data_IF_017701967188
#
_entry.id   IF_017701967188
#
_cell.length_a   1.000
_cell.length_b   1.000
_cell.length_c   1.000
_cell.angle_alpha   90.00
_cell.angle_beta   90.00
_cell.angle_gamma   90.00
#
_symmetry.space_group_name_H-M   'P 1'
#
loop_
_entity.id
_entity.type
_entity.pdbx_description
1 polymer ?
#
# COMPACT_ATOMS: atom_id res chain seq x y z
N UNK A 1 -4.30 23.13 26.07
CA UNK A 1 -3.82 22.82 24.92
C UNK A 1 -4.07 21.16 24.66
N UNK A 2 -3.76 22.17 23.37
CA UNK A 2 -4.30 20.53 22.22
C UNK A 2 -3.67 19.24 22.62
N UNK A 3 -3.78 18.16 23.14
CA UNK A 3 -3.27 17.07 22.71
C UNK A 3 -2.88 16.64 21.23
N UNK A 4 -1.87 16.99 20.98
CA UNK A 4 -1.45 16.84 19.34
C UNK A 4 -0.84 15.35 19.13
N UNK A 5 -2.30 13.95 19.03
CA UNK A 5 -1.90 12.55 18.85
C UNK A 5 -1.17 12.80 17.00
N UNK A 6 -0.13 11.91 16.75
CA UNK A 6 0.03 11.85 15.44
C UNK A 6 0.12 10.20 15.01
N UNK A 7 -0.63 10.11 14.08
CA UNK A 7 -1.54 9.00 13.67
C UNK A 7 -0.08 8.54 12.54
N UNK A 8 0.44 7.27 12.45
CA UNK A 8 1.06 6.67 11.54
C UNK A 8 0.54 5.43 10.81
N UNK A 9 1.38 5.33 10.34
CA UNK A 9 0.69 3.72 9.45
C UNK A 9 1.59 3.25 8.11
N UNK A 10 1.86 2.04 8.28
CA UNK A 10 2.79 1.05 7.46
C UNK A 10 1.94 0.37 6.73
N UNK A 11 2.21 -0.23 5.52
CA UNK A 11 1.81 -1.44 5.00
C UNK A 11 2.51 -2.79 5.10
N UNK A 12 1.82 -4.00 5.43
CA UNK A 12 2.90 -5.19 5.58
C UNK A 12 1.81 -6.39 5.41
N UNK A 13 2.12 -7.33 4.80
CA UNK A 13 1.51 -8.40 4.74
C UNK A 13 0.10 -8.57 4.12
N UNK A 14 -0.24 -7.94 3.20
CA UNK A 14 -1.34 -7.20 2.77
C UNK A 14 -2.82 -6.43 3.48
N UNK A 15 -2.07 -5.70 4.58
CA UNK A 15 -3.00 -5.09 5.39
C UNK A 15 -2.06 -3.72 5.78
N UNK A 16 -2.85 -2.76 5.71
CA UNK A 16 -2.22 -1.75 6.88
C UNK A 16 -2.52 -1.81 8.17
N UNK A 17 -1.08 -1.62 9.12
CA UNK A 17 -1.37 -1.40 10.39
C UNK A 17 -0.94 0.48 10.76
N UNK A 18 -2.10 0.41 11.54
CA UNK A 18 -1.67 2.09 11.93
C UNK A 18 -1.71 1.88 13.82
N UNK A 19 -0.54 2.99 14.08
CA UNK A 19 -0.06 3.35 15.49
C UNK A 19 -0.03 4.73 15.42
N UNK A 20 -0.28 5.15 16.82
CA UNK A 20 -0.06 6.39 17.15
C UNK A 20 0.47 6.84 18.35
N UNK A 21 1.23 8.48 18.75
CA UNK A 21 1.86 8.90 19.19
C UNK A 21 1.10 10.22 19.67
N UNK A 22 1.18 9.76 21.12
CA UNK A 22 0.93 10.89 22.27
C UNK A 22 2.47 12.08 22.69
N UNK A 23 2.26 13.21 21.78
CA UNK A 23 3.95 14.02 22.42
C UNK A 23 3.36 14.92 23.79
N UNK A 24 2.14 14.37 24.48
CA UNK A 24 2.39 15.00 25.71
C UNK A 24 2.93 14.02 26.85
N UNK A 25 3.03 12.75 26.00
CA UNK A 25 3.21 11.48 27.02
C UNK A 25 4.87 11.64 27.55
N UNK A 26 5.07 10.94 28.70
CA UNK A 26 6.84 11.26 28.79
C UNK A 26 8.00 10.31 27.99
N UNK A 27 8.81 10.82 27.32
CA UNK A 27 10.05 10.33 26.47
C UNK A 27 10.73 9.46 27.20
N UNK A 28 10.46 8.75 28.21
CA UNK A 28 11.20 7.45 29.33
C UNK A 28 10.56 6.25 29.34
N UNK A 29 10.85 5.02 28.77
CA UNK A 29 10.35 4.14 29.21
C UNK A 29 10.95 3.41 30.36
N UNK A 30 10.11 3.25 31.75
CA UNK A 30 10.17 2.70 32.72
C UNK A 30 10.68 1.25 32.82
N UNK A 31 10.53 0.39 31.73
CA UNK A 31 10.65 -1.01 31.49
C UNK A 31 11.77 -1.68 31.52
N UNK A 32 12.05 -2.80 31.71
CA UNK A 32 13.33 -3.73 32.13
C UNK A 32 12.86 -4.40 30.65
N UNK A 33 12.16 -4.96 29.86
CA UNK A 33 12.16 -5.85 28.80
C UNK A 33 13.15 -5.47 27.81
N UNK A 34 13.67 -6.90 26.91
CA UNK A 34 14.52 -6.49 26.09
C UNK A 34 14.47 -5.88 24.76
N UNK A 35 12.72 -5.79 24.52
CA UNK A 35 12.08 -4.90 23.62
C UNK A 35 11.16 -4.58 24.68
N UNK A 36 11.38 -3.00 24.98
CA UNK A 36 10.41 -1.84 26.08
C UNK A 36 9.27 -1.39 24.97
N UNK A 37 8.13 -1.44 25.15
CA UNK A 37 7.06 -0.91 25.13
C UNK A 37 7.63 1.52 24.49
N UNK A 38 7.67 1.42 23.21
CA UNK A 38 7.04 2.62 22.90
C UNK A 38 6.54 3.73 24.28
N UNK A 39 6.88 4.60 24.99
CA UNK A 39 6.77 5.34 25.92
C UNK A 39 5.24 6.38 25.62
N UNK A 40 5.64 6.99 24.44
CA UNK A 40 4.73 7.74 23.55
C UNK A 40 3.84 7.16 23.09
N UNK A 41 3.69 5.47 23.12
CA UNK A 41 2.88 5.26 22.25
C UNK A 41 1.33 5.51 22.59
N UNK A 42 -0.09 5.81 21.98
CA UNK A 42 -1.06 5.70 22.61
C UNK A 42 -1.55 3.80 22.82
N UNK A 43 -2.31 4.02 24.12
CA UNK A 43 -3.19 2.59 24.40
C UNK A 43 -4.32 2.20 23.11
N UNK A 44 -3.98 1.18 22.99
CA UNK A 44 -5.32 0.40 21.84
C UNK A 44 -6.78 0.86 21.98
N UNK A 45 -7.34 1.44 23.27
CA UNK A 45 -8.54 2.00 22.98
C UNK A 45 -8.90 3.70 22.54
N UNK A 46 -7.52 4.18 22.89
CA UNK A 46 -7.10 5.90 22.09
C UNK A 46 -7.72 5.99 20.44
N UNK A 47 -6.61 4.11 20.15
CA UNK A 47 -6.08 4.52 19.10
C UNK A 47 -7.25 4.06 18.24
N UNK A 48 -8.14 3.02 18.58
CA UNK A 48 -9.62 3.11 18.16
C UNK A 48 -10.03 4.14 17.86
N UNK A 49 -10.20 5.03 18.87
CA UNK A 49 -10.74 6.22 18.30
C UNK A 49 -9.94 7.05 17.35
N UNK A 50 -8.76 7.13 17.67
CA UNK A 50 -7.87 8.01 15.99
C UNK A 50 -8.41 7.26 14.69
N UNK A 51 -8.61 6.03 14.71
CA UNK A 51 -9.15 5.64 13.14
C UNK A 51 -10.68 5.36 13.10
N UNK A 52 -11.28 5.89 13.81
CA UNK A 52 -13.05 5.85 13.74
C UNK A 52 -13.23 4.44 14.02
N UNK A 53 -12.92 3.43 14.94
CA UNK A 53 -13.26 2.12 14.91
C UNK A 53 -13.01 1.28 14.25
N UNK A 54 -12.13 1.93 12.98
CA UNK A 54 -11.90 0.59 11.77
C UNK A 54 -11.02 0.09 11.83
N UNK A 55 -11.00 -1.19 11.49
CA UNK A 55 -10.07 -2.20 11.92
C UNK A 55 -10.10 -3.37 12.93
N UNK A 56 -9.68 -4.41 13.36
CA UNK A 56 -10.29 -5.39 14.40
C UNK A 56 -9.86 -4.83 16.13
N UNK A 57 -10.98 -4.78 16.45
CA UNK A 57 -10.82 -4.67 18.18
C UNK A 57 -9.47 -5.68 18.89
N UNK A 58 -9.46 -7.11 17.91
CA UNK A 58 -8.10 -7.63 19.16
C UNK A 58 -7.36 -6.82 18.86
N UNK A 59 -6.44 -6.53 20.23
CA UNK A 59 -5.39 -5.75 20.54
C UNK A 59 -3.94 -6.26 19.78
N UNK A 60 -3.49 -5.51 19.11
CA UNK A 60 -2.33 -6.41 18.58
C UNK A 60 -0.97 -5.44 18.65
N UNK A 61 0.05 -5.84 18.24
CA UNK A 61 1.27 -5.63 18.89
C UNK A 61 2.61 -5.69 17.87
N UNK A 62 2.75 -4.55 17.19
CA UNK A 62 4.28 -4.90 16.31
C UNK A 62 5.25 -4.35 17.54
N UNK A 63 6.34 -4.72 16.42
CA UNK A 63 7.58 -4.66 16.30
C UNK A 63 8.44 -3.43 15.51
N UNK A 64 8.70 -1.73 16.52
CA UNK A 64 9.02 -0.92 15.13
C UNK A 64 10.39 -0.60 15.52
N UNK A 65 11.29 -0.63 14.50
CA UNK A 65 12.98 0.37 15.06
C UNK A 65 12.59 1.75 14.80
N UNK A 66 12.37 2.34 15.57
CA UNK A 66 12.25 3.77 15.43
C UNK A 66 13.07 4.33 16.36
N UNK A 67 13.94 5.71 16.02
CA UNK A 67 14.91 6.64 16.44
C UNK A 67 14.83 6.41 18.05
N UNK A 68 16.05 6.46 18.40
CA UNK A 68 16.02 6.36 19.82
C UNK A 68 17.75 5.64 20.50
N UNK A 69 17.46 6.45 21.74
CA UNK A 69 18.90 5.71 22.64
C UNK A 69 18.08 5.18 23.47
N UNK A 70 19.35 4.59 24.56
CA UNK A 70 18.44 3.42 25.74
C UNK A 70 17.26 3.88 26.76
N UNK A 71 16.32 3.28 26.02
CA UNK A 71 15.28 3.66 27.25
C UNK A 71 14.27 5.19 26.82
N UNK A 72 14.86 5.71 25.76
CA UNK A 72 14.47 7.32 25.43
C UNK A 72 14.25 6.39 23.76
N UNK A 73 13.18 7.27 23.15
CA UNK A 73 13.12 7.79 21.61
C UNK A 73 13.50 9.03 21.76
N UNK A 74 14.04 9.09 20.60
CA UNK A 74 14.61 10.64 19.90
C UNK A 74 13.62 11.03 19.59
N UNK A 75 13.77 12.75 20.27
CA UNK A 75 12.63 13.56 20.43
C UNK A 75 12.40 13.37 18.34
N UNK A 76 11.08 13.23 17.71
CA UNK A 76 10.49 14.03 16.29
C UNK A 76 11.82 15.44 16.33
N UNK A 77 12.26 15.40 14.82
CA UNK A 77 12.91 16.36 14.45
C UNK A 77 12.04 17.43 14.46
N UNK A 78 12.66 18.69 14.76
CA UNK A 78 11.77 19.90 15.26
C UNK A 78 11.69 20.45 13.74
N UNK A 79 10.81 21.41 13.89
CA UNK A 79 11.07 22.44 12.59
C UNK A 79 12.65 22.82 12.35
N UNK A 80 13.46 22.32 11.17
CA UNK A 80 14.83 22.87 11.09
C UNK A 80 14.84 24.09 11.46
N UNK A 81 15.75 24.76 12.20
CA UNK A 81 16.13 26.33 12.80
C UNK A 81 16.78 26.54 11.14
N UNK A 82 16.99 27.72 10.55
CA UNK A 82 17.69 28.22 9.69
C UNK A 82 19.31 27.95 10.03
N UNK A 83 20.09 26.86 9.42
CA UNK A 83 21.34 26.74 9.17
C UNK A 83 21.97 27.74 9.46
N UNK A 84 22.83 28.34 10.18
CA UNK A 84 24.30 29.17 10.36
C UNK A 84 25.23 28.52 10.61
N UNK A 85 26.23 27.89 9.39
CA UNK A 85 27.30 27.53 9.86
C UNK A 85 27.71 26.00 9.50
N UNK A 86 28.42 25.67 8.37
CA UNK A 86 29.04 24.34 8.28
C UNK A 86 28.52 22.95 8.14
N UNK A 87 28.26 22.46 6.78
CA UNK A 87 27.63 21.34 6.75
C UNK A 87 28.60 19.99 7.47
N UNK A 88 28.00 19.25 8.12
CA UNK A 88 27.98 18.15 9.03
C UNK A 88 26.69 17.70 9.31
N UNK A 89 26.23 16.83 8.27
CA UNK A 89 25.07 16.16 8.57
C UNK A 89 25.18 15.65 9.94
N UNK A 90 24.41 15.68 10.66
CA UNK A 90 24.55 14.85 12.40
C UNK A 90 24.60 13.66 11.87
N UNK A 91 24.94 12.51 12.29
CA UNK A 91 25.17 11.52 12.47
C UNK A 91 23.33 11.07 12.50
N UNK A 92 22.43 10.27 12.21
CA UNK A 92 21.32 9.59 12.06
C UNK A 92 21.30 8.99 13.21
N UNK A 93 20.43 8.88 14.49
CA UNK A 93 20.01 8.57 15.38
C UNK A 93 20.21 6.94 14.83
N UNK A 94 20.54 6.37 16.11
CA UNK A 94 20.23 4.48 15.79
C UNK A 94 18.79 4.45 15.97
N UNK A 95 18.42 3.88 15.20
CA UNK A 95 17.17 2.64 15.38
C UNK A 95 16.83 1.48 16.36
N UNK A 96 16.33 1.77 17.20
CA UNK A 96 15.77 0.99 18.24
C UNK A 96 14.84 0.16 18.14
N UNK A 97 14.45 -1.21 18.43
CA UNK A 97 13.30 -2.11 18.50
C UNK A 97 12.69 -1.41 19.56
N UNK A 98 11.41 -1.37 19.24
CA UNK A 98 10.33 -0.63 20.44
C UNK A 98 8.96 -1.45 19.95
N UNK A 99 8.25 -2.02 21.22
CA UNK A 99 6.90 -2.63 21.07
C UNK A 99 5.74 -1.23 20.98
N UNK A 100 4.80 -1.35 20.23
CA UNK A 100 4.18 -0.51 19.65
C UNK A 100 2.62 -0.89 19.67
N UNK A 101 1.73 -0.45 20.42
CA UNK A 101 0.19 -0.76 19.60
C UNK A 101 -0.23 -0.63 18.29
N UNK A 102 -0.79 -1.46 17.65
CA UNK A 102 -1.12 -1.44 16.21
C UNK A 102 -2.31 -1.81 15.88
N UNK A 103 -3.53 -1.30 15.36
CA UNK A 103 -4.61 -1.49 14.42
C UNK A 103 -4.71 -2.38 13.40
N UNK A 104 -4.89 -2.99 12.89
CA UNK A 104 -5.02 -3.59 11.57
C UNK A 104 -6.03 -3.17 10.57
N UNK A 105 -6.25 -2.82 9.55
CA UNK A 105 -6.84 -2.54 9.08
C UNK A 105 -7.04 -3.74 7.37
N UNK A 106 -7.93 -4.36 6.83
CA UNK A 106 -8.02 -4.70 5.70
C UNK A 106 -8.23 -3.25 4.86
N UNK A 107 -7.77 -3.68 3.14
CA UNK A 107 -7.76 -2.88 2.18
C UNK A 107 -9.07 -2.06 2.27
N UNK A 108 -10.07 -2.61 2.13
CA UNK A 108 -11.31 -2.01 2.35
C UNK A 108 -11.29 -0.64 3.58
N UNK A 109 -11.12 -1.12 4.63
CA UNK A 109 -10.94 -0.79 5.67
C UNK A 109 -9.98 0.45 5.73
N UNK A 110 -8.73 0.20 5.11
CA UNK A 110 -7.65 1.13 4.92
C UNK A 110 -7.98 2.35 3.87
N UNK A 111 -8.98 1.74 2.78
CA UNK A 111 -9.01 2.80 1.68
C UNK A 111 -10.05 3.61 2.59
N UNK A 112 -11.25 3.52 3.31
CA UNK A 112 -12.14 4.12 3.39
C UNK A 112 -11.54 5.45 4.92
N UNK A 113 -10.12 4.37 5.78
CA UNK A 113 -9.28 5.83 6.03
C UNK A 113 -8.58 6.62 5.39
N UNK A 114 -8.10 6.05 4.74
CA UNK A 114 -7.21 6.92 3.67
C UNK A 114 -7.39 7.80 2.53
N UNK A 115 -9.27 8.10 2.40
CA UNK A 115 -9.92 8.82 1.61
C UNK A 115 -10.27 9.60 2.41
N UNK A 116 -10.36 10.11 3.72
CA UNK A 116 -10.40 11.36 4.82
C UNK A 116 -9.26 12.13 3.87
N UNK A 117 -9.63 13.26 4.81
CA UNK A 117 -8.87 14.50 4.64
C UNK A 117 -7.78 14.59 5.65
N UNK A 118 -6.50 14.49 5.53
CA UNK A 118 -5.44 14.43 6.45
C UNK A 118 -5.56 16.01 7.36
N UNK A 119 -5.87 15.34 8.79
CA UNK A 119 -5.56 16.42 9.76
C UNK A 119 -4.21 16.33 10.29
N UNK A 120 -4.31 17.80 11.23
CA UNK A 120 -3.45 17.94 12.26
C UNK A 120 -2.69 16.87 12.65
N UNK A 121 -3.27 15.63 12.84
CA UNK A 121 -2.96 14.40 13.23
C UNK A 121 -2.34 13.59 12.76
N UNK A 122 -2.17 13.52 11.35
CA UNK A 122 -1.72 12.74 9.90
C UNK A 122 -0.32 12.64 10.07
N UNK A 123 -0.07 11.64 10.18
CA UNK A 123 1.87 11.39 9.99
C UNK A 123 2.36 11.47 8.88
N UNK A 124 3.53 11.28 8.10
CA UNK A 124 4.10 11.66 7.06
C UNK A 124 3.74 10.19 6.08
N UNK A 125 3.79 8.92 7.26
CA UNK A 125 3.76 7.38 6.69
C UNK A 125 2.06 7.60 6.02
N UNK A 126 1.15 7.82 6.84
CA UNK A 126 -0.30 7.91 6.83
C UNK A 126 -0.49 8.98 4.97
N UNK A 127 -0.11 9.79 5.14
CA UNK A 127 -0.13 11.23 4.06
C UNK A 127 0.76 10.52 2.69
N UNK A 128 1.58 9.31 3.19
CA UNK A 128 2.37 8.49 1.46
C UNK A 128 1.23 7.70 1.01
N UNK A 129 0.77 6.44 1.70
CA UNK A 129 -0.18 5.89 1.41
C UNK A 129 -1.17 6.50 1.27
N UNK A 130 -1.96 7.16 1.99
CA UNK A 130 -2.82 8.45 0.67
C UNK A 130 -2.67 8.36 -0.34
N UNK A 131 -1.92 8.59 -0.82
CA UNK A 131 -1.58 9.28 -2.27
C UNK A 131 -1.14 7.61 -3.02
N UNK A 132 -1.06 6.61 -3.05
CA UNK A 132 -1.01 5.44 -3.35
C UNK A 132 -2.91 4.65 -3.45
N UNK A 133 -3.98 5.15 -2.16
CA UNK A 133 -4.91 5.18 -2.44
C UNK A 133 -5.52 5.32 -3.42
N UNK A 134 -5.48 7.32 -3.52
CA UNK A 134 -5.93 8.10 -5.13
C UNK A 134 -5.30 7.42 -5.83
N UNK A 135 -4.00 7.04 -6.02
CA UNK A 135 -3.68 6.27 -7.37
C UNK A 135 -4.15 4.97 -7.93
N UNK A 136 -5.29 4.20 -6.51
CA UNK A 136 -5.68 2.78 -6.72
C UNK A 136 -7.23 3.35 -7.32
N UNK A 137 -7.59 4.36 -6.81
CA UNK A 137 -8.49 4.99 -6.79
C UNK A 137 -9.49 5.08 -8.93
N UNK A 138 -7.65 5.96 -9.48
CA UNK A 138 -7.68 6.18 -10.29
C UNK A 138 -7.73 5.63 -11.44
N UNK A 139 -7.03 3.77 -11.12
CA UNK A 139 -6.70 3.10 -12.04
C UNK A 139 -8.26 2.66 -11.75
N UNK A 140 -8.57 2.28 -10.68
CA UNK A 140 -10.12 1.18 -10.97
C UNK A 140 -11.62 2.31 -11.90
N UNK A 141 -11.15 3.12 -11.37
CA UNK A 141 -11.93 4.23 -11.89
C UNK A 141 -12.19 4.17 -13.33
N UNK A 142 -10.62 4.77 -14.04
CA UNK A 142 -10.41 3.90 -15.38
C UNK A 142 -10.46 3.06 -15.90
N UNK A 143 -10.80 1.87 -15.03
CA UNK A 143 -10.77 0.68 -15.67
C UNK A 143 -9.13 -0.01 -15.56
N UNK A 144 -7.77 0.64 -15.57
CA UNK A 144 -6.90 0.47 -15.65
C UNK A 144 -6.11 -1.11 -14.62
N UNK A 145 -7.35 -2.19 -15.06
CA UNK A 145 -7.12 -3.14 -13.95
C UNK A 145 -7.32 -4.35 -14.68
N UNK A 146 -6.45 -5.01 -14.19
CA UNK A 146 -6.57 -6.56 -15.04
C UNK A 146 -6.64 -7.80 -13.56
N UNK A 147 -7.66 -8.60 -13.46
CA UNK A 147 -8.01 -10.16 -12.94
C UNK A 147 -7.03 -10.65 -12.76
N UNK A 148 -6.32 -11.40 -12.00
CA UNK A 148 -5.23 -11.96 -11.98
C UNK A 148 -5.90 -13.02 -10.71
N UNK A 149 -5.10 -14.52 -11.20
CA UNK A 149 -5.50 -15.65 -10.17
C UNK A 149 -4.28 -15.41 -9.09
N UNK A 150 -4.82 -15.18 -7.83
CA UNK A 150 -3.99 -15.31 -6.89
C UNK A 150 -4.10 -16.70 -6.19
N UNK A 151 -2.94 -16.95 -5.45
CA UNK A 151 -2.58 -18.37 -4.65
C UNK A 151 -2.22 -18.11 -3.61
N UNK A 152 -2.86 -17.74 -2.53
CA UNK A 152 -2.69 -17.99 -1.07
C UNK A 152 -3.27 -19.24 -0.68
N UNK A 153 -4.13 -19.26 0.72
CA UNK A 153 -4.56 -20.38 1.16
C UNK A 153 -5.62 -21.18 0.27
N UNK A 154 -6.72 -20.51 -0.62
CA UNK A 154 -7.03 -20.31 -1.59
C UNK A 154 -7.15 -19.53 -2.73
N UNK A 155 -7.30 -20.48 -4.15
CA UNK A 155 -7.55 -20.01 -5.50
C UNK A 155 -8.28 -19.19 -5.75
N UNK A 156 -8.01 -17.71 -5.72
CA UNK A 156 -9.17 -16.08 -5.33
C UNK A 156 -8.40 -15.66 -6.53
N UNK A 157 -9.43 -14.53 -7.02
CA UNK A 157 -9.42 -13.14 -8.29
C UNK A 157 -9.00 -12.73 -7.38
N UNK A 158 -7.47 -11.67 -7.82
CA UNK A 158 -7.01 -10.56 -7.55
C UNK A 158 -7.39 -9.39 -8.73
N UNK A 159 -7.95 -8.01 -8.66
CA UNK A 159 -7.70 -7.04 -9.37
C UNK A 159 -6.29 -6.63 -8.83
N UNK A 160 -5.24 -6.12 -10.01
CA UNK A 160 -4.27 -5.11 -10.28
C UNK A 160 -4.39 -4.54 -10.79
N UNK A 161 -3.91 -3.67 -11.10
CA UNK A 161 -3.39 -2.17 -11.76
C UNK A 161 -2.20 -2.31 -13.27
N UNK A 162 -2.73 -1.74 -13.85
CA UNK A 162 -2.06 -1.72 -15.14
C UNK A 162 -1.11 -0.66 -14.80
N UNK A 163 0.29 -1.15 -14.66
CA UNK A 163 0.81 -0.05 -14.76
C UNK A 163 1.67 0.33 -16.29
N UNK A 164 1.35 1.55 -16.39
CA UNK A 164 2.41 1.75 -17.67
C UNK A 164 3.99 2.54 -17.44
N UNK A 165 4.92 2.47 -17.99
CA UNK A 165 6.08 2.79 -17.92
C UNK A 165 6.08 3.88 -16.56
N UNK A 166 5.54 5.48 -16.96
CA UNK A 166 5.39 6.50 -16.40
C UNK A 166 5.36 5.78 -14.76
N UNK A 167 4.12 4.93 -14.75
CA UNK A 167 3.07 4.82 -13.31
C UNK A 167 4.20 3.61 -12.37
N UNK A 168 5.20 2.80 -13.58
CA UNK A 168 5.80 2.17 -12.58
C UNK A 168 7.31 3.40 -12.15
N UNK A 169 7.55 4.42 -13.35
CA UNK A 169 8.75 5.36 -12.62
C UNK A 169 8.24 5.73 -11.26
N UNK A 170 6.51 6.45 -11.54
CA UNK A 170 6.46 6.98 -10.25
C UNK A 170 6.09 6.31 -8.93
N UNK A 171 5.90 5.11 -8.79
CA UNK A 171 6.03 3.99 -7.71
C UNK A 171 7.66 3.95 -7.22
N UNK A 172 8.67 3.99 -8.33
CA UNK A 172 10.12 3.82 -7.49
C UNK A 172 10.16 5.29 -7.04
N UNK A 173 9.90 6.45 -8.07
CA UNK A 173 9.94 7.91 -7.09
C UNK A 173 9.26 7.51 -5.88
N UNK A 174 8.13 7.05 -5.36
CA UNK A 174 7.46 7.16 -4.52
C UNK A 174 8.32 6.08 -2.85
N UNK A 175 9.26 5.04 -3.83
CA UNK A 175 10.09 4.09 -2.80
C UNK A 175 11.07 4.60 -2.08
N UNK A 176 11.33 5.88 -3.27
CA UNK A 176 12.88 6.20 -3.17
C UNK A 176 12.34 7.56 -1.92
N UNK A 177 11.33 8.25 -1.54
CA UNK A 177 10.99 9.29 -0.76
C UNK A 177 9.94 8.81 0.32
N UNK A 178 10.20 7.53 0.51
CA UNK A 178 9.05 6.35 1.25
C UNK A 178 9.81 7.25 2.89
N UNK A 179 8.65 7.92 3.55
CA UNK A 179 9.20 8.27 5.18
C UNK A 179 9.34 6.82 5.62
N UNK A 180 10.65 7.51 6.62
CA UNK A 180 10.96 6.28 7.62
C UNK A 180 9.76 5.27 8.43
N UNK A 181 8.61 5.81 8.59
CA UNK A 181 7.45 5.19 9.36
C UNK A 181 7.34 4.31 8.96
N UNK A 182 7.07 4.43 7.28
CA UNK A 182 6.71 3.09 6.61
C UNK A 182 7.66 1.80 6.39
N UNK A 183 9.04 1.86 6.75
CA UNK A 183 9.43 0.98 6.99
C UNK A 183 10.19 0.40 8.01
N UNK A 184 9.44 0.95 9.59
CA UNK A 184 10.18 1.12 10.91
C UNK A 184 9.44 -0.41 11.78
N UNK A 185 8.45 -1.22 10.81
CA UNK A 185 8.16 -2.84 10.77
C UNK A 185 9.30 -3.24 10.27
N UNK A 186 10.37 -3.35 9.43
CA UNK A 186 11.42 -3.77 9.44
C UNK A 186 12.55 -3.84 10.02
N UNK A 187 13.44 -5.02 10.30
CA UNK A 187 14.86 -4.95 11.05
C UNK A 187 15.97 -4.48 9.74
N UNK A 188 16.52 -3.06 10.42
CA UNK A 188 17.55 -2.38 9.35
C UNK A 188 18.73 -3.96 9.03
N UNK A 189 18.96 -3.66 7.64
CA UNK A 189 20.19 -4.35 7.17
C UNK A 189 21.32 -3.40 7.01
N UNK A 190 22.39 -4.52 6.14
CA UNK A 190 23.39 -3.96 6.12
C UNK A 190 23.47 -3.65 4.35
N UNK A 191 22.56 -3.56 3.95
CA UNK A 191 22.71 -3.59 2.39
C UNK A 191 21.41 -2.20 1.70
N UNK A 192 21.75 -1.35 1.98
CA UNK A 192 20.84 -0.41 0.91
C UNK A 192 20.06 -0.51 -0.10
N UNK A 193 20.46 -1.65 -0.50
CA UNK A 193 19.33 -1.72 -2.20
C UNK A 193 18.54 -2.85 -1.81
N UNK A 194 19.01 -3.84 -1.15
CA UNK A 194 17.96 -4.57 -0.46
C UNK A 194 16.60 -4.10 0.27
N UNK A 195 16.89 -3.05 0.89
CA UNK A 195 16.29 -2.44 1.37
C UNK A 195 15.03 -1.18 1.06
N UNK A 196 15.44 -0.91 -0.58
CA UNK A 196 15.13 -0.07 -1.62
C UNK A 196 13.90 -1.08 -2.42
N UNK A 197 14.27 -2.13 -2.68
CA UNK A 197 13.57 -3.18 -3.62
C UNK A 197 12.49 -3.72 -2.29
N UNK A 198 12.64 -3.46 -1.17
CA UNK A 198 11.45 -4.44 -0.30
C UNK A 198 10.90 -3.06 0.44
N UNK A 199 11.23 -1.58 0.54
CA UNK A 199 9.76 -0.89 0.05
C UNK A 199 9.29 -0.70 -0.96
N UNK A 200 9.89 -1.10 -2.33
CA UNK A 200 9.19 -1.02 -3.57
C UNK A 200 8.12 -2.26 -3.17
N UNK A 201 8.42 -3.47 -2.46
CA UNK A 201 7.75 -4.36 -3.19
C UNK A 201 7.05 -3.69 -2.02
N UNK A 202 6.57 -3.47 -0.82
CA UNK A 202 5.74 -3.12 0.21
C UNK A 202 4.41 -2.26 -0.76
N UNK A 203 5.30 -1.11 -1.49
CA UNK A 203 4.53 0.00 -2.18
C UNK A 203 2.93 -0.78 -3.46
N UNK A 204 4.00 -1.94 -4.03
CA UNK A 204 3.88 -2.42 -5.22
C UNK A 204 2.58 -3.38 -4.62
N UNK A 205 2.93 -3.78 -3.49
CA UNK A 205 1.82 -4.57 -2.54
C UNK A 205 0.35 -4.38 -2.07
N UNK A 206 1.00 -2.64 -1.09
CA UNK A 206 -0.31 -1.86 -1.22
C UNK A 206 -0.87 -1.28 -2.25
N UNK A 207 -0.51 -1.12 -3.52
CA UNK A 207 -1.20 -0.23 -4.55
C UNK A 207 -1.96 -1.96 -5.04
N UNK A 208 -1.81 -2.80 -5.08
CA UNK A 208 -3.01 -3.75 -5.94
C UNK A 208 -3.67 -4.41 -4.61
N UNK A 209 -3.48 -3.88 -3.43
CA UNK A 209 -4.16 -4.86 -2.57
C UNK A 209 -5.55 -3.54 -2.53
N UNK A 210 -5.00 -2.29 -2.19
CA UNK A 210 -5.77 -0.85 -2.44
C UNK A 210 -6.86 -1.07 -3.95
N UNK A 211 -6.22 -1.23 -5.12
CA UNK A 211 -6.96 -1.36 -6.34
C UNK A 211 -7.67 -2.29 -6.30
N UNK A 212 -7.80 -3.72 -5.97
CA UNK A 212 -8.09 -4.78 -5.81
C UNK A 212 -9.90 -4.11 -4.84
N UNK A 213 -9.34 -3.67 -3.87
CA UNK A 213 -10.42 -3.11 -2.73
C UNK A 213 -11.55 -2.09 -3.57
N UNK A 214 -11.01 -1.27 -3.83
CA UNK A 214 -11.60 0.42 -4.93
C UNK A 214 -11.91 -0.75 -5.96
N UNK A 215 -11.78 -1.43 -7.15
CA UNK A 215 -12.20 -2.08 -8.20
C UNK A 215 -13.72 -3.33 -7.18
N UNK A 216 -13.56 -4.14 -6.42
CA UNK A 216 -14.53 -4.71 -5.30
C UNK A 216 -15.68 -3.80 -5.20
N UNK A 217 -15.25 -2.42 -4.73
CA UNK A 217 -16.48 -1.23 -4.17
C UNK A 217 -16.84 -0.76 -5.10
N UNK A 218 -16.34 -0.64 -6.29
CA UNK A 218 -17.45 -0.28 -7.43
C UNK A 218 -17.86 -1.19 -8.37
N UNK A 219 -17.74 -2.71 -8.08
CA UNK A 219 -18.22 -3.64 -8.81
C UNK A 219 -19.41 -4.37 -7.93
N UNK A 220 -19.68 -3.96 -6.48
CA UNK A 220 -20.03 -4.50 -5.80
C UNK A 220 -21.90 -4.39 -6.17
N UNK A 221 -22.29 -3.60 -6.78
CA UNK A 221 -23.38 -3.74 -7.80
C UNK A 221 -23.64 -4.17 -9.23
N UNK A 222 -22.84 -4.79 -9.57
CA UNK A 222 -22.82 -5.04 -11.07
C UNK A 222 -22.00 -6.15 -11.36
N UNK A 223 -21.27 -7.08 -10.45
CA UNK A 223 -20.72 -7.87 -10.58
C UNK A 223 -20.86 -8.88 -9.05
N UNK A 224 -21.75 -9.12 -8.95
CA UNK A 224 -22.04 -9.86 -7.38
C UNK A 224 -21.08 -11.34 -7.20
N UNK A 225 -20.32 -11.60 -8.37
CA UNK A 225 -19.25 -12.48 -8.34
C UNK A 225 -18.22 -11.89 -7.70
N UNK A 226 -17.46 -10.91 -7.41
CA UNK A 226 -16.45 -10.57 -7.82
C UNK A 226 -15.59 -11.65 -6.40
N UNK A 227 -16.95 -11.79 -5.38
CA UNK A 227 -15.56 -12.73 -4.05
C UNK A 227 -15.95 -14.16 -4.08
N UNK A 228 -16.60 -14.94 -5.23
CA UNK A 228 -16.69 -15.90 -5.71
C UNK A 228 -15.58 -17.05 -6.03
N UNK A 229 -15.55 -18.37 -5.64
CA UNK A 229 -14.54 -18.59 -6.32
C UNK A 229 -14.47 -19.39 -7.87
N UNK A 230 -12.93 -19.17 -8.09
CA UNK A 230 -13.25 -19.49 -10.01
C UNK A 230 -14.06 -20.31 -9.96
N UNK A 231 -14.41 -20.74 -11.38
CA UNK A 231 -15.27 -21.84 -12.02
C UNK A 231 -13.68 -22.83 -12.32
N UNK A 232 -14.11 -24.01 -11.92
CA UNK A 232 -13.20 -25.40 -12.04
C UNK A 232 -13.03 -25.34 -13.55
N UNK A 233 -14.19 -25.00 -14.30
CA UNK A 233 -13.77 -25.63 -15.80
C UNK A 233 -12.64 -23.97 -16.55
N UNK A 234 -11.77 -24.53 -17.08
CA UNK A 234 -10.80 -22.98 -17.96
C UNK A 234 -11.62 -22.76 -19.07
N UNK A 235 -13.35 -22.72 -19.89
CA UNK A 235 -13.61 -21.98 -20.36
C UNK A 235 -14.38 -21.04 -19.47
N UNK A 236 -15.04 -21.73 -18.66
CA UNK A 236 -16.04 -20.87 -17.64
C UNK A 236 -15.02 -19.88 -16.62
N UNK A 237 -13.75 -20.05 -16.42
CA UNK A 237 -12.66 -18.73 -15.86
C UNK A 237 -12.62 -18.38 -16.79
N UNK A 238 -12.30 -18.41 -17.98
CA UNK A 238 -11.78 -17.33 -19.30
C UNK A 238 -13.31 -16.59 -19.57
N UNK A 239 -14.43 -16.91 -19.41
CA UNK A 239 -15.78 -16.20 -19.64
C UNK A 239 -15.96 -15.01 -18.39
N UNK A 240 -15.86 -15.97 -17.21
CA UNK A 240 -15.76 -15.10 -16.04
C UNK A 240 -14.52 -13.47 -16.04
N UNK A 241 -13.39 -14.14 -16.45
CA UNK A 241 -12.79 -13.11 -16.64
C UNK A 241 -12.96 -11.48 -17.91
N UNK A 242 -13.35 -12.00 -19.21
CA UNK A 242 -13.85 -11.64 -20.05
C UNK A 242 -14.87 -10.73 -19.44
N UNK A 243 -16.39 -11.16 -18.78
CA UNK A 243 -16.93 -10.67 -18.20
C UNK A 243 -16.96 -9.50 -17.62
N UNK A 244 -15.91 -9.87 -15.86
CA UNK A 244 -14.89 -9.27 -15.04
C UNK A 244 -14.80 -8.20 -15.65
N UNK A 245 -13.57 -7.99 -16.93
CA UNK A 245 -12.61 -6.85 -17.76
C UNK A 245 -13.83 -6.33 -18.23
N UNK A 246 -14.64 -6.18 -19.03
CA UNK A 246 -15.78 -5.52 -19.40
C UNK A 246 -16.88 -4.76 -18.22
N UNK A 247 -16.98 -5.48 -16.92
CA UNK A 247 -17.53 -4.90 -16.08
C UNK A 247 -16.97 -3.56 -15.41
N UNK A 248 -15.35 -4.28 -15.12
CA UNK A 248 -14.17 -2.97 -14.67
C UNK A 248 -13.76 -1.46 -15.68
N UNK A 249 -14.02 -2.17 -17.33
CA UNK A 249 -13.99 -1.48 -17.74
C UNK A 249 -15.23 -0.34 -17.99
N UNK A 250 -16.06 -0.30 -17.76
CA UNK A 250 -17.66 0.52 -17.85
C UNK A 250 -18.23 0.57 -18.96
N UNK A 251 -18.05 -0.87 -19.72
CA UNK A 251 -18.65 -1.44 -21.14
C UNK A 251 -19.33 -2.01 -20.63
N UNK A 252 -20.54 -1.44 -20.86
CA UNK A 252 -22.23 -2.49 -20.87
C UNK A 252 -21.68 -3.11 -22.08
N UNK A 253 -22.68 -4.66 -22.33
CA UNK A 253 -22.41 -5.65 -22.77
C UNK A 253 -22.19 -5.26 -24.34
N UNK A 254 -22.47 -4.22 -24.98
CA UNK A 254 -22.77 -3.67 -26.44
C UNK A 254 -21.37 -2.87 -27.06
N UNK A 255 -20.14 -2.52 -25.93
CA UNK A 255 -19.41 -2.15 -26.44
C UNK A 255 -17.69 -2.85 -27.03
N UNK A 256 -18.04 -3.35 -27.71
CA UNK A 256 -16.78 -4.55 -28.80
C UNK A 256 -16.66 -3.93 -30.03
N UNK A 257 -16.51 -2.65 -30.34
CA UNK A 257 -15.87 -2.08 -31.62
C UNK A 257 -14.91 -2.75 -31.54
N UNK A 258 -15.24 -3.89 -32.93
CA UNK A 258 -13.98 -4.63 -33.68
C UNK A 258 -12.78 -3.97 -34.05
N UNK A 259 -11.70 -3.85 -33.68
CA UNK A 259 -10.77 -2.67 -34.85
C UNK A 259 -10.32 -4.10 -35.76
N UNK A 260 -10.85 -3.38 -36.97
CA UNK A 260 -10.37 -4.26 -38.17
C UNK A 260 -9.26 -5.14 -38.27
N UNK A 261 -9.04 -6.07 -37.69
CA UNK A 261 -7.75 -6.50 -38.21
C UNK A 261 -7.45 -6.49 -39.91
N UNK A 262 -6.01 -6.23 -40.24
CA UNK A 262 -5.19 -6.40 -41.24
C UNK A 262 -6.03 -7.40 -41.97
N UNK A 263 -7.30 -6.53 -43.26
CA UNK A 263 -7.61 -7.65 -43.87
C UNK A 263 -6.64 -8.86 -45.04
N UNK A 264 -6.12 -9.85 -44.72
CA UNK A 264 -5.30 -10.67 -45.73
C UNK A 264 -5.04 -10.36 -47.07
N UNK A 265 -3.48 -9.98 -46.97
CA UNK A 265 -3.03 -9.46 -47.96
C UNK A 265 -2.46 -11.10 -48.03
N UNK A 266 -3.45 -12.24 -49.41
CA UNK A 266 -2.33 -13.11 -49.68
C UNK A 266 -1.17 -13.03 -49.88
N UNK A 267 0.14 -13.29 -49.86
CA UNK A 267 1.34 -13.61 -50.32
C UNK A 267 1.33 -14.56 -51.37
N UNK A 268 1.31 -13.80 -52.66
CA UNK A 268 1.56 -15.29 -53.58
C UNK A 268 3.07 -15.68 -53.78
N UNK A 269 3.35 -16.55 -53.47
CA UNK A 269 4.44 -17.20 -53.69
C UNK A 269 4.25 -17.29 -55.26
N UNK A 270 5.54 -16.16 -56.11
CA UNK A 270 5.81 -16.73 -57.09
C UNK A 270 7.31 -17.87 -57.21
N UNK A 271 6.95 -19.01 -57.91
CA UNK A 271 8.60 -19.77 -57.69
C UNK A 271 8.87 -19.00 -59.04
N UNK A 272 10.21 -19.40 -58.58
CA UNK A 272 11.68 -18.88 -59.60
C UNK A 272 11.27 -19.87 -61.13
N UNK A 273 10.63 -19.63 -61.74
CA UNK A 273 10.74 -20.46 -63.16
C UNK A 273 12.25 -20.80 -63.76
N UNK A 274 12.58 -21.96 -63.38
CA UNK A 274 13.83 -22.96 -64.14
C UNK A 274 13.48 -22.97 -65.64
N UNK A 275 14.38 -22.66 -66.99
CA UNK A 275 15.09 -23.22 -68.38
C UNK A 275 15.95 -22.84 -68.85
N UNK A 276 17.04 -23.67 -68.85
CA UNK A 276 17.99 -23.59 -69.38
C UNK A 276 18.85 -22.40 -70.25
#
# INVERSE_FOLDING_TARGET
>A
MLQQHIVEGFWFHGRLYVWAMDTALPAVSGSRRRVPPYPCALPPSDLGRCVGGLGSDDPRVAVLHLPGRSRRPSAPPGPAAPASGAPSAPEPPPLRPWTVPVRELDPAAALRLLAGEPGDGTGPGLLHLAALARAAHGHARAGCVVPAVHHEDRIGVRWRPVLAPAGLDWLRSAAATAPPALRAHRVPGPDPAGEGAAVLADLLECLCSLTDAAVRERLADRFPDTDADLPAAASATREWFVRAQRAAAGRGPAAVRRVPGPQGGRASLVEPDGRR
#
